data_IF_567851843426
#
_entry.id   IF_567851843426
#
_cell.length_a   1.000
_cell.length_b   1.000
_cell.length_c   1.000
_cell.angle_alpha   90.00
_cell.angle_beta   90.00
_cell.angle_gamma   90.00
#
_symmetry.space_group_name_H-M   'P 1'
#
loop_
_entity.id
_entity.type
_entity.pdbx_description
1 polymer ?
#
# COMPACT_ATOMS: atom_id res chain seq x y z
N UNK A 1 34.82 -26.97 22.77
CA UNK A 1 35.06 -26.01 22.08
C UNK A 1 34.11 -26.29 20.57
N UNK A 2 34.17 -27.28 20.00
CA UNK A 2 33.44 -27.95 19.30
C UNK A 2 31.76 -27.48 19.20
N UNK A 3 31.07 -27.95 20.16
CA UNK A 3 30.38 -28.55 20.67
C UNK A 3 29.40 -27.09 20.87
N UNK A 4 30.23 -25.87 21.43
CA UNK A 4 29.23 -24.83 21.86
C UNK A 4 29.32 -24.14 20.25
N UNK A 5 30.04 -24.21 19.69
CA UNK A 5 30.15 -23.79 18.10
C UNK A 5 28.89 -24.41 17.41
N UNK A 6 28.64 -25.67 17.51
CA UNK A 6 27.35 -26.17 16.77
C UNK A 6 25.97 -25.95 17.50
N UNK A 7 26.04 -25.31 18.95
CA UNK A 7 24.73 -24.80 19.19
C UNK A 7 24.99 -23.33 19.09
N UNK A 8 25.51 -22.63 18.96
CA UNK A 8 25.47 -21.70 17.87
C UNK A 8 25.01 -21.57 16.75
N UNK A 9 25.52 -22.30 15.94
CA UNK A 9 24.81 -22.70 14.32
C UNK A 9 24.06 -22.76 14.81
N UNK A 10 22.91 -23.69 15.35
CA UNK A 10 21.75 -24.72 15.30
C UNK A 10 20.24 -23.12 15.60
N UNK A 11 21.00 -22.22 16.79
CA UNK A 11 19.95 -21.21 17.43
C UNK A 11 20.24 -19.82 16.00
N UNK A 12 21.69 -19.55 15.64
CA UNK A 12 21.07 -19.17 14.88
C UNK A 12 20.57 -19.52 13.38
N UNK A 13 20.53 -20.85 12.65
CA UNK A 13 19.95 -21.20 11.98
C UNK A 13 17.52 -21.47 12.38
N UNK A 14 17.92 -21.94 13.45
CA UNK A 14 16.39 -22.07 14.11
C UNK A 14 15.84 -19.82 13.90
N UNK A 15 16.81 -19.14 13.94
CA UNK A 15 16.25 -17.58 13.83
C UNK A 15 15.97 -17.50 12.66
N UNK A 16 16.81 -17.70 11.69
CA UNK A 16 16.59 -17.65 10.37
C UNK A 16 15.53 -18.10 9.55
N UNK A 17 14.87 -19.38 9.96
CA UNK A 17 13.58 -20.23 9.53
C UNK A 17 12.54 -18.70 10.16
N UNK A 18 12.60 -18.43 11.33
CA UNK A 18 11.63 -17.78 12.23
C UNK A 18 11.12 -16.55 11.46
N UNK A 19 11.97 -15.74 10.55
CA UNK A 19 11.91 -14.39 10.00
C UNK A 19 10.97 -15.17 8.43
N UNK A 20 11.14 -16.00 8.00
CA UNK A 20 10.08 -16.48 6.97
C UNK A 20 8.42 -16.61 6.90
N UNK A 21 7.92 -16.01 7.94
CA UNK A 21 6.83 -15.34 7.88
C UNK A 21 5.92 -14.67 6.97
N UNK A 22 6.10 -14.59 5.68
CA UNK A 22 5.37 -13.90 5.14
C UNK A 22 3.93 -13.65 5.85
N UNK A 23 3.91 -12.16 6.42
CA UNK A 23 2.52 -12.48 7.12
C UNK A 23 1.77 -11.66 5.64
N UNK A 24 1.00 -12.62 4.85
CA UNK A 24 -0.22 -11.97 4.26
C UNK A 24 -1.37 -11.78 4.61
N UNK A 25 -1.66 -11.09 5.86
CA UNK A 25 -2.84 -10.37 6.17
C UNK A 25 -3.73 -9.93 5.24
N UNK A 26 -4.80 -10.86 4.93
CA UNK A 26 -5.58 -11.18 4.05
C UNK A 26 -6.05 -10.10 3.44
N UNK A 27 -5.78 -9.13 2.00
CA UNK A 27 -5.70 -8.23 1.38
C UNK A 27 -6.46 -9.10 0.07
N UNK A 28 -6.70 -8.29 -0.57
CA UNK A 28 -8.08 -8.66 -1.60
C UNK A 28 -7.33 -9.31 -2.55
N UNK A 29 -7.47 -10.50 -2.95
CA UNK A 29 -6.79 -11.60 -3.91
C UNK A 29 -6.94 -11.41 -5.34
N UNK A 30 -7.39 -9.86 -5.88
CA UNK A 30 -6.91 -9.79 -7.12
C UNK A 30 -6.40 -8.31 -7.71
N UNK A 31 -6.00 -7.63 -8.73
CA UNK A 31 -5.86 -6.58 -8.74
C UNK A 31 -6.41 -5.71 -8.41
N UNK A 32 -6.25 -4.97 -7.61
CA UNK A 32 -6.83 -3.74 -7.25
C UNK A 32 -7.03 -3.30 -8.42
N UNK A 33 -8.21 -2.43 -8.79
CA UNK A 33 -8.64 -0.99 -9.79
C UNK A 33 -8.41 0.31 -9.17
N UNK A 34 -7.59 0.56 -9.22
CA UNK A 34 -7.36 1.64 -8.77
C UNK A 34 -8.12 3.17 -9.24
N UNK A 35 -8.70 3.00 -10.40
CA UNK A 35 -9.39 3.81 -11.06
C UNK A 35 -11.25 3.74 -11.14
N UNK A 36 -11.58 3.34 -10.07
CA UNK A 36 -13.04 3.49 -9.66
C UNK A 36 -13.17 3.31 -7.82
N UNK A 37 -14.36 3.89 -7.41
CA UNK A 37 -14.64 3.81 -6.28
C UNK A 37 -13.72 5.27 -5.46
N UNK A 38 -14.09 5.71 -3.95
CA UNK A 38 -13.91 7.12 -3.01
C UNK A 38 -12.23 7.24 -3.21
N UNK A 39 -12.13 8.77 -2.80
CA UNK A 39 -10.27 8.84 -3.25
C UNK A 39 -10.23 8.66 -1.68
N UNK A 40 -10.46 8.38 -0.54
CA UNK A 40 -10.21 7.77 0.94
C UNK A 40 -11.48 7.03 1.41
N UNK A 41 -10.60 5.97 2.12
CA UNK A 41 -11.77 4.98 3.20
C UNK A 41 -12.83 5.41 4.35
N UNK A 42 -13.40 5.17 4.46
CA UNK A 42 -14.59 5.71 5.59
C UNK A 42 -14.00 5.92 7.07
N UNK A 43 -13.79 6.80 7.87
CA UNK A 43 -13.72 6.74 9.34
C UNK A 43 -13.10 7.94 9.38
N UNK A 44 -12.65 7.87 10.86
CA UNK A 44 -11.57 9.38 11.48
C UNK A 44 -10.88 10.25 10.56
N UNK A 45 -11.24 11.31 10.33
CA UNK A 45 -10.78 11.96 9.43
C UNK A 45 -9.58 13.07 9.89
N UNK A 46 -8.05 12.06 9.55
CA UNK A 46 -6.83 12.72 9.45
C UNK A 46 -6.87 14.56 8.66
N UNK A 47 -6.23 15.00 9.58
CA UNK A 47 -5.84 16.40 9.34
C UNK A 47 -4.67 17.30 8.86
N UNK A 48 -4.36 16.50 7.64
CA UNK A 48 -3.42 17.12 7.09
C UNK A 48 -3.97 18.01 5.93
N UNK A 49 -3.45 18.65 5.02
CA UNK A 49 -3.45 19.18 3.81
C UNK A 49 -2.73 18.46 2.79
N UNK A 50 -2.88 17.03 2.09
CA UNK A 50 -2.22 17.21 1.20
C UNK A 50 -2.61 16.67 -0.35
N UNK A 51 -1.71 18.10 -1.22
CA UNK A 51 -2.38 17.14 -2.41
C UNK A 51 -2.06 16.09 -2.88
N UNK A 52 -3.43 15.47 -3.75
CA UNK A 52 -3.55 14.08 -4.28
C UNK A 52 -3.93 14.31 -5.23
N UNK A 53 -4.07 13.29 -6.16
CA UNK A 53 -5.05 12.86 -7.52
C UNK A 53 -6.31 12.03 -7.23
N UNK A 54 -7.36 11.70 -7.94
CA UNK A 54 -8.44 11.24 -7.89
C UNK A 54 -8.75 10.57 -9.74
N UNK A 55 -9.11 9.68 -9.66
CA UNK A 55 -9.71 9.51 -11.09
C UNK A 55 -11.71 9.49 -10.88
N UNK A 56 -11.50 10.78 -11.92
CA UNK A 56 -13.81 10.62 -12.14
C UNK A 56 -14.10 10.15 -13.70
N UNK A 57 -14.85 9.62 -13.43
CA UNK A 57 -14.84 9.21 -14.97
C UNK A 57 -16.21 10.80 -16.12
N UNK A 58 -16.29 11.40 -15.15
CA UNK A 58 -16.41 12.19 -15.90
C UNK A 58 -15.03 13.64 -16.56
N UNK A 59 -14.54 13.54 -15.26
CA UNK A 59 -13.66 14.96 -15.59
C UNK A 59 -11.96 14.32 -15.79
N UNK A 60 -11.93 12.84 -15.67
CA UNK A 60 -10.45 12.84 -15.67
C UNK A 60 -10.10 12.55 -14.25
N UNK A 61 -8.19 12.87 -14.43
CA UNK A 61 -7.93 12.88 -13.06
C UNK A 61 -7.70 14.15 -12.34
N UNK A 62 -8.36 14.45 -11.47
CA UNK A 62 -8.72 15.96 -10.90
C UNK A 62 -8.06 15.89 -9.13
N UNK A 63 -7.42 17.03 -8.95
CA UNK A 63 -6.91 16.79 -7.82
C UNK A 63 -8.05 17.26 -6.60
N UNK A 64 -7.79 16.65 -5.04
CA UNK A 64 -7.92 17.21 -4.07
C UNK A 64 -7.26 17.06 -3.14
N UNK A 65 -7.88 17.37 -1.70
CA UNK A 65 -6.79 17.32 -0.31
C UNK A 65 -7.07 16.05 0.20
N UNK A 66 -6.14 15.53 0.50
CA UNK A 66 -6.37 14.10 1.04
C UNK A 66 -5.80 14.50 2.62
N UNK A 67 -6.35 14.10 3.63
CA UNK A 67 -6.40 14.11 4.93
C UNK A 67 -5.56 13.63 5.99
N UNK A 68 -4.51 12.44 5.08
CA UNK A 68 -2.83 12.52 5.38
C UNK A 68 -2.94 10.41 5.87
N UNK A 69 -4.59 10.38 5.90
CA UNK A 69 -4.67 8.84 6.09
C UNK A 69 -5.99 7.87 5.73
N UNK A 70 -5.50 7.02 5.60
CA UNK A 70 -6.67 5.48 5.12
C UNK A 70 -7.12 5.96 3.47
N UNK A 71 -5.54 5.86 2.65
CA UNK A 71 -6.03 6.26 1.04
C UNK A 71 -6.53 5.12 0.63
N UNK A 72 -7.55 5.37 -0.43
CA UNK A 72 -8.32 4.32 -1.15
C UNK A 72 -7.71 4.08 -2.15
N UNK A 73 -7.90 3.18 -3.01
CA UNK A 73 -6.85 2.97 -4.19
C UNK A 73 -7.07 3.83 -5.30
N UNK A 74 -8.10 4.44 -5.07
CA UNK A 74 -8.48 6.01 -6.17
C UNK A 74 -8.09 7.07 -5.55
N UNK A 75 -6.36 7.14 -5.41
CA UNK A 75 -5.47 8.06 -5.00
C UNK A 75 -4.12 7.94 -5.62
N UNK A 76 -3.80 8.94 -5.62
CA UNK A 76 -2.33 9.15 -6.60
C UNK A 76 -1.68 10.41 -5.89
N UNK A 77 -0.35 9.97 -6.02
CA UNK A 77 0.45 11.17 -5.40
C UNK A 77 0.69 12.15 -6.49
N UNK A 78 0.36 11.73 -7.35
CA UNK A 78 0.67 12.88 -9.12
C UNK A 78 -0.72 12.58 -10.04
N UNK A 79 -0.47 13.72 -10.68
CA UNK A 79 -2.02 13.69 -11.93
C UNK A 79 -0.81 12.66 -12.73
N UNK A 80 0.40 12.59 -13.37
CA UNK A 80 0.86 11.34 -14.51
C UNK A 80 0.77 10.06 -13.48
N UNK A 81 0.78 9.53 -12.56
CA UNK A 81 0.48 8.64 -11.73
C UNK A 81 -1.09 7.88 -12.49
N UNK A 82 -2.06 9.12 -11.65
CA UNK A 82 -3.36 8.74 -12.40
C UNK A 82 -3.76 8.66 -13.42
N UNK A 83 -2.67 9.43 -14.55
CA UNK A 83 -3.33 9.29 -16.10
C UNK A 83 -2.80 7.72 -16.63
N UNK A 84 -1.76 7.63 -16.04
CA UNK A 84 -0.82 6.26 -16.66
C UNK A 84 -2.14 5.01 -15.71
N UNK A 85 -2.41 4.96 -14.80
CA UNK A 85 -3.32 4.23 -14.17
C UNK A 85 -4.71 3.96 -14.99
N UNK A 86 -5.05 5.15 -15.43
CA UNK A 86 -6.63 5.27 -15.76
C UNK A 86 -7.18 6.08 -16.97
N UNK A 87 -6.19 6.55 -18.05
CA UNK A 87 -6.44 6.92 -18.89
C UNK A 87 -5.63 6.18 -20.50
N UNK A 88 -4.22 5.84 -19.99
CA UNK A 88 -3.48 5.75 -20.90
C UNK A 88 -3.91 4.49 -21.26
N UNK A 89 -4.58 3.52 -21.78
CA UNK A 89 -5.02 2.12 -21.46
C UNK A 89 -5.39 1.91 -23.08
#
# INVERSE_FOLDING_TARGET
MKLILLLVFFSLHTCFTLEIGQSKIGGPTGPINRCVGPHTLPGAACRAMIKRYTFDAKKGCVEFTFGGCRPAPNNFETLDECRKACIAR
#
